data_IF_454476797014
#
_entry.id   IF_454476797014
#
_cell.length_a   1.000
_cell.length_b   1.000
_cell.length_c   1.000
_cell.angle_alpha   90.00
_cell.angle_beta   90.00
_cell.angle_gamma   90.00
#
_symmetry.space_group_name_H-M   'P 1'
#
loop_
_entity.id
_entity.type
_entity.pdbx_description
1 polymer ?
#
# COMPACT_ATOMS: atom_id res chain seq x y z
N UNK A 1 -17.48 -62.20 -21.05
CA UNK A 1 -17.77 -60.76 -21.65
C UNK A 1 -17.09 -60.94 -23.48
N UNK A 2 -17.39 -61.03 -24.31
CA UNK A 2 -17.17 -60.99 -25.92
C UNK A 2 -16.13 -60.11 -26.07
N UNK A 3 -16.05 -58.67 -25.40
CA UNK A 3 -15.24 -57.74 -25.34
C UNK A 3 -13.95 -58.12 -25.04
N UNK A 4 -13.90 -59.19 -23.48
CA UNK A 4 -12.62 -59.10 -23.12
C UNK A 4 -11.93 -60.31 -23.55
N UNK A 5 -12.86 -61.11 -24.21
CA UNK A 5 -12.13 -62.37 -25.41
C UNK A 5 -11.66 -61.85 -26.32
N UNK A 6 -11.97 -60.86 -26.83
CA UNK A 6 -11.75 -60.18 -28.50
C UNK A 6 -10.05 -59.14 -28.20
N UNK A 7 -10.16 -58.36 -26.62
CA UNK A 7 -8.99 -57.79 -26.09
C UNK A 7 -7.99 -58.68 -26.19
N UNK A 8 -8.00 -59.52 -25.26
CA UNK A 8 -7.35 -60.59 -24.85
C UNK A 8 -6.59 -61.52 -26.16
N UNK A 9 -7.37 -61.56 -27.33
CA UNK A 9 -6.84 -62.47 -28.87
C UNK A 9 -6.23 -60.76 -29.16
N UNK A 10 -6.93 -60.04 -29.37
CA UNK A 10 -5.77 -58.92 -29.39
C UNK A 10 -4.57 -58.51 -29.55
N UNK A 11 -4.83 -59.01 -27.62
CA UNK A 11 -2.88 -58.54 -27.12
C UNK A 11 -2.22 -60.28 -27.46
N UNK A 12 -2.67 -61.43 -27.51
CA UNK A 12 -1.90 -62.68 -27.91
C UNK A 12 -1.76 -63.21 -26.30
N UNK A 13 -2.82 -62.56 -25.28
CA UNK A 13 -2.60 -62.73 -24.03
C UNK A 13 -3.87 -63.87 -23.31
N UNK A 14 -4.05 -64.59 -22.79
CA UNK A 14 -4.67 -65.00 -22.35
C UNK A 14 -5.96 -63.94 -21.22
N UNK A 15 -7.48 -64.79 -21.19
CA UNK A 15 -8.15 -64.10 -20.59
C UNK A 15 -7.81 -63.76 -19.40
N UNK A 16 -7.43 -64.65 -18.55
CA UNK A 16 -6.64 -64.61 -17.53
C UNK A 16 -5.90 -63.34 -16.86
N UNK A 17 -4.73 -63.78 -17.78
CA UNK A 17 -3.62 -62.83 -17.71
C UNK A 17 -4.09 -61.56 -18.20
N UNK A 18 -5.23 -60.96 -18.96
CA UNK A 18 -5.59 -60.12 -19.18
C UNK A 18 -6.78 -59.47 -17.72
N UNK A 19 -7.43 -60.28 -17.20
CA UNK A 19 -7.76 -59.89 -16.14
C UNK A 19 -6.87 -59.34 -14.89
N UNK A 20 -6.06 -60.43 -15.10
CA UNK A 20 -5.02 -59.95 -14.27
C UNK A 20 -4.63 -58.34 -14.27
N UNK A 21 -3.98 -58.66 -15.34
CA UNK A 21 -2.98 -56.98 -15.78
C UNK A 21 -3.55 -55.89 -15.69
N UNK A 22 -5.04 -55.70 -15.80
CA UNK A 22 -6.26 -54.74 -15.65
C UNK A 22 -6.83 -54.93 -14.23
N UNK A 23 -6.44 -55.57 -13.13
CA UNK A 23 -6.70 -55.72 -12.09
C UNK A 23 -8.49 -56.19 -11.58
N UNK A 24 -9.20 -56.89 -12.60
CA UNK A 24 -10.25 -56.70 -12.39
C UNK A 24 -10.94 -57.63 -11.81
N UNK A 25 -11.88 -57.90 -11.10
CA UNK A 25 -12.62 -58.69 -10.01
C UNK A 25 -13.31 -59.95 -11.15
N UNK A 26 -13.60 -60.97 -10.20
CA UNK A 26 -14.93 -62.06 -11.39
C UNK A 26 -15.40 -61.74 -11.57
N UNK A 27 -16.58 -60.94 -11.22
CA UNK A 27 -17.54 -60.56 -11.32
C UNK A 27 -17.71 -58.78 -12.17
N UNK A 28 -16.79 -58.66 -12.63
CA UNK A 28 -16.42 -57.13 -13.06
C UNK A 28 -17.79 -56.89 -13.99
N UNK A 29 -18.06 -55.74 -14.11
CA UNK A 29 -18.84 -55.28 -14.84
C UNK A 29 -18.59 -54.19 -16.39
N UNK A 30 -18.99 -54.07 -17.32
CA UNK A 30 -18.71 -53.14 -18.87
C UNK A 30 -17.69 -51.95 -17.97
N UNK A 31 -18.36 -51.15 -17.28
CA UNK A 31 -18.08 -50.05 -17.11
C UNK A 31 -16.39 -49.80 -16.10
N UNK A 32 -16.39 -51.25 -15.31
CA UNK A 32 -15.01 -51.36 -14.46
C UNK A 32 -14.01 -51.69 -15.61
N UNK A 33 -14.56 -52.81 -16.70
CA UNK A 33 -13.60 -53.15 -18.18
C UNK A 33 -13.01 -51.87 -18.48
N UNK A 34 -13.88 -50.41 -18.82
CA UNK A 34 -14.36 -49.48 -19.19
C UNK A 34 -12.60 -48.78 -18.29
N UNK A 35 -13.18 -48.43 -17.08
CA UNK A 35 -12.39 -47.63 -16.27
C UNK A 35 -10.86 -47.76 -16.13
N UNK A 36 -10.27 -49.10 -15.81
CA UNK A 36 -9.12 -49.96 -16.00
C UNK A 36 -8.46 -49.63 -16.86
N UNK A 37 -9.51 -49.28 -18.82
CA UNK A 37 -8.45 -49.07 -19.52
C UNK A 37 -8.86 -47.93 -19.90
N UNK A 38 -8.79 -46.88 -19.32
CA UNK A 38 -9.05 -45.26 -18.96
C UNK A 38 -10.59 -44.45 -19.67
N UNK A 39 -11.13 -45.26 -19.57
CA UNK A 39 -12.64 -44.28 -20.16
C UNK A 39 -13.63 -44.23 -19.09
N UNK A 40 -13.32 -43.10 -18.57
CA UNK A 40 -14.13 -42.39 -17.29
C UNK A 40 -15.24 -41.76 -17.87
N UNK A 41 -16.28 -41.79 -18.77
CA UNK A 41 -17.06 -41.19 -19.07
C UNK A 41 -17.84 -42.14 -20.23
N UNK A 42 -17.87 -43.07 -19.41
CA UNK A 42 -19.14 -44.52 -19.79
C UNK A 42 -20.28 -45.05 -18.77
N UNK A 43 -21.57 -44.31 -19.92
CA UNK A 43 -22.57 -43.93 -19.31
C UNK A 43 -23.25 -45.21 -20.06
N UNK A 44 -24.22 -46.12 -18.82
CA UNK A 44 -24.77 -47.19 -18.98
C UNK A 44 -26.28 -46.45 -19.46
N UNK A 45 -27.07 -45.46 -19.32
CA UNK A 45 -28.32 -45.04 -19.76
C UNK A 45 -28.47 -43.61 -19.78
N UNK A 46 -29.21 -42.99 -20.53
CA UNK A 46 -29.60 -41.73 -20.67
C UNK A 46 -29.65 -40.92 -19.47
N UNK A 47 -29.59 -41.72 -17.75
CA UNK A 47 -30.20 -40.67 -16.84
C UNK A 47 -29.07 -40.79 -16.19
N UNK A 48 -28.13 -41.53 -16.41
CA UNK A 48 -27.06 -41.16 -16.31
C UNK A 48 -25.58 -40.06 -16.33
N UNK A 49 -25.85 -40.14 -17.65
CA UNK A 49 -25.72 -39.06 -18.71
C UNK A 49 -26.45 -37.34 -18.17
N UNK A 50 -27.88 -37.74 -17.79
CA UNK A 50 -28.09 -36.62 -17.30
C UNK A 50 -28.18 -36.11 -15.96
N UNK A 51 -27.79 -36.68 -14.96
CA UNK A 51 -27.59 -36.32 -13.86
C UNK A 51 -25.87 -35.85 -13.61
N UNK A 52 -24.77 -36.70 -14.86
CA UNK A 52 -23.66 -36.12 -14.60
C UNK A 52 -23.89 -34.60 -15.45
N UNK A 53 -24.42 -34.23 -16.16
CA UNK A 53 -24.24 -32.95 -16.45
C UNK A 53 -25.26 -32.03 -15.82
N UNK A 54 -26.08 -32.42 -15.03
CA UNK A 54 -26.87 -31.64 -14.26
C UNK A 54 -25.46 -31.20 -12.83
N UNK A 55 -24.88 -32.51 -12.31
CA UNK A 55 -23.92 -32.09 -11.62
C UNK A 55 -22.83 -31.24 -11.73
N UNK A 56 -22.53 -31.47 -12.92
CA UNK A 56 -21.41 -30.29 -14.08
C UNK A 56 -21.74 -28.85 -14.08
N UNK A 57 -22.89 -28.96 -14.51
CA UNK A 57 -23.43 -27.66 -14.41
C UNK A 57 -24.01 -26.74 -13.12
N UNK A 58 -24.42 -28.04 -12.15
CA UNK A 58 -24.58 -27.25 -10.87
C UNK A 58 -23.15 -26.80 -10.27
N UNK A 59 -22.36 -27.64 -9.90
CA UNK A 59 -20.82 -26.96 -9.89
C UNK A 59 -20.58 -25.94 -10.21
N UNK A 60 -20.43 -25.81 -11.71
CA UNK A 60 -20.23 -24.50 -12.41
C UNK A 60 -21.24 -23.22 -12.21
N UNK A 61 -22.13 -23.51 -11.53
CA UNK A 61 -22.91 -22.07 -11.24
C UNK A 61 -22.81 -22.04 -9.99
N UNK A 62 -22.20 -22.58 -8.64
CA UNK A 62 -21.83 -22.66 -7.37
C UNK A 62 -20.20 -22.21 -7.55
N UNK A 63 -19.59 -22.32 -8.24
CA UNK A 63 -17.65 -21.67 -8.60
C UNK A 63 -18.60 -20.35 -9.61
N UNK A 64 -19.62 -20.03 -10.08
CA UNK A 64 -20.02 -18.79 -10.51
C UNK A 64 -20.33 -17.76 -9.62
N UNK A 65 -21.28 -18.22 -8.56
CA UNK A 65 -21.85 -17.10 -7.87
C UNK A 65 -20.36 -17.23 -6.91
N UNK A 66 -19.91 -17.88 -6.38
CA UNK A 66 -18.33 -17.54 -5.33
C UNK A 66 -17.40 -16.74 -6.04
N UNK A 67 -17.26 -16.77 -7.60
CA UNK A 67 -16.02 -15.80 -7.97
C UNK A 67 -17.20 -14.08 -8.05
N UNK A 68 -18.50 -14.34 -8.57
CA UNK A 68 -19.03 -13.21 -8.11
C UNK A 68 -19.34 -12.43 -6.51
N UNK A 69 -19.39 -12.83 -6.05
CA UNK A 69 -19.28 -12.71 -4.35
C UNK A 69 -17.84 -11.93 -4.26
N UNK A 70 -16.88 -12.44 -4.83
CA UNK A 70 -15.49 -12.18 -4.52
C UNK A 70 -15.20 -11.13 -4.99
N UNK A 71 -15.72 -10.85 -6.56
CA UNK A 71 -14.95 -9.83 -7.07
C UNK A 71 -16.32 -8.26 -6.44
N UNK A 72 -17.55 -8.65 -5.95
CA UNK A 72 -18.53 -7.43 -5.47
C UNK A 72 -17.40 -7.34 -3.97
N UNK A 73 -16.65 -8.32 -3.32
CA UNK A 73 -16.52 -7.71 -2.20
C UNK A 73 -14.97 -6.88 -2.56
N UNK A 74 -14.02 -7.39 -3.30
CA UNK A 74 -13.31 -6.49 -3.93
C UNK A 74 -13.01 -4.96 -4.42
N UNK A 75 -14.65 -5.10 -5.12
CA UNK A 75 -14.52 -3.93 -5.55
C UNK A 75 -14.90 -2.66 -4.28
N UNK A 76 -15.70 -3.67 -3.51
CA UNK A 76 -15.92 -2.95 -2.47
C UNK A 76 -14.83 -2.56 -1.81
N UNK A 77 -13.98 -2.94 -1.31
CA UNK A 77 -12.79 -2.71 -0.41
C UNK A 77 -11.72 -1.83 -1.49
N UNK A 78 -11.83 -1.86 -2.98
CA UNK A 78 -11.04 -0.97 -3.62
C UNK A 78 -11.86 0.27 -3.31
N UNK A 79 -13.32 0.35 -3.71
CA UNK A 79 -14.00 2.01 -3.52
C UNK A 79 -13.46 2.66 -1.90
N UNK A 80 -13.82 1.67 -0.85
CA UNK A 80 -13.33 2.47 0.55
C UNK A 80 -11.91 2.53 0.68
N UNK A 81 -10.75 2.03 0.08
CA UNK A 81 -9.49 2.30 -0.13
C UNK A 81 -9.08 3.50 -0.99
N UNK A 82 -10.01 3.78 -2.00
CA UNK A 82 -9.93 4.63 -2.54
C UNK A 82 -10.28 6.35 -1.77
N UNK A 83 -11.53 6.20 -1.19
CA UNK A 83 -12.16 7.12 -0.18
C UNK A 83 -11.58 7.42 0.88
N UNK A 84 -10.58 6.36 1.74
CA UNK A 84 -9.66 6.58 2.57
C UNK A 84 -8.13 7.53 2.07
N UNK A 85 -7.89 7.43 0.69
CA UNK A 85 -6.65 7.89 0.39
C UNK A 85 -6.92 9.47 0.09
N UNK A 86 -8.38 9.57 -0.64
CA UNK A 86 -8.88 10.76 -1.18
C UNK A 86 -9.08 11.38 0.47
N UNK A 87 -9.47 10.86 1.21
CA UNK A 87 -9.32 11.68 3.09
C UNK A 87 -7.84 12.46 2.87
N UNK A 88 -7.16 11.34 3.14
CA UNK A 88 -5.46 11.40 3.35
C UNK A 88 -5.03 12.79 2.51
N UNK A 89 -4.82 12.68 1.31
CA UNK A 89 -4.65 13.48 0.31
C UNK A 89 -5.28 15.19 1.11
N UNK A 90 -6.83 15.06 0.94
CA UNK A 90 -6.82 16.24 1.53
C UNK A 90 -6.47 16.98 2.98
N UNK A 91 -6.54 16.06 3.74
CA UNK A 91 -5.72 16.18 5.56
C UNK A 91 -4.52 17.15 4.97
N UNK A 92 -3.44 15.81 4.02
CA UNK A 92 -2.64 16.48 3.75
C UNK A 92 -2.04 17.73 3.06
N UNK A 93 -2.45 18.11 2.36
CA UNK A 93 -2.96 19.07 1.73
C UNK A 93 -3.19 20.27 2.87
N UNK A 94 -4.51 20.43 3.19
CA UNK A 94 -4.52 21.52 4.29
C UNK A 94 -3.44 21.75 5.35
N UNK A 95 -2.85 20.35 6.18
CA UNK A 95 -1.95 20.51 6.93
C UNK A 95 -0.25 21.28 5.95
N UNK A 96 -0.11 21.00 5.06
CA UNK A 96 1.19 21.11 4.10
C UNK A 96 0.52 22.48 3.93
N UNK A 97 -0.43 23.66 3.87
CA UNK A 97 -0.60 25.00 3.32
C UNK A 97 -0.74 25.31 4.97
N UNK A 98 -0.96 24.86 5.82
CA UNK A 98 -0.95 25.48 7.38
C UNK A 98 0.77 25.38 7.61
N UNK A 99 1.71 24.67 7.30
CA UNK A 99 2.84 24.87 7.58
C UNK A 99 3.64 25.57 6.78
N UNK A 100 3.21 25.41 5.49
CA UNK A 100 3.77 26.56 4.56
C UNK A 100 3.09 27.99 4.83
N UNK A 101 2.18 28.68 5.27
CA UNK A 101 1.63 29.78 5.95
C UNK A 101 2.87 29.98 7.28
N UNK A 102 2.87 29.35 8.01
CA UNK A 102 3.72 29.29 8.95
C UNK A 102 4.56 29.77 9.04
N UNK A 103 5.47 28.88 7.77
CA UNK A 103 7.15 29.12 7.77
C UNK A 103 7.04 30.56 7.06
N UNK A 104 6.08 30.58 5.88
CA UNK A 104 5.56 32.50 5.45
C UNK A 104 6.43 33.72 6.62
N UNK A 105 5.49 33.00 7.65
CA UNK A 105 5.32 33.71 8.50
C UNK A 105 6.94 34.20 9.20
N UNK A 106 7.39 32.84 9.98
CA UNK A 106 8.64 33.31 10.38
C UNK A 106 9.61 33.96 9.65
N UNK A 107 9.50 33.47 8.15
CA UNK A 107 10.53 34.21 7.25
C UNK A 107 10.18 35.43 7.09
N UNK A 108 9.04 36.10 7.39
CA UNK A 108 8.56 37.95 7.54
C UNK A 108 9.24 37.88 8.33
N UNK A 109 8.79 37.41 10.40
CA UNK A 109 8.88 37.62 11.40
C UNK A 109 11.06 37.65 11.43
N UNK A 110 11.68 37.12 10.39
CA UNK A 110 13.32 37.18 10.56
C UNK A 110 13.85 38.50 9.29
N UNK A 111 12.79 39.54 8.63
CA UNK A 111 13.03 40.38 8.22
C UNK A 111 13.56 39.75 6.60
N UNK A 112 13.30 38.23 5.86
CA UNK A 112 13.72 37.84 4.74
C UNK A 112 12.84 38.79 3.85
N UNK A 113 13.35 38.96 2.61
CA UNK A 113 12.72 39.57 1.52
C UNK A 113 12.35 38.87 0.11
N UNK A 114 11.25 38.62 -0.76
CA UNK A 114 10.53 38.45 -2.12
C UNK A 114 10.62 36.86 -1.37
N UNK A 115 10.35 36.49 -0.37
CA UNK A 115 9.58 34.87 0.48
C UNK A 115 8.42 34.40 -1.07
N UNK A 116 8.86 33.29 -1.73
CA UNK A 116 8.76 32.16 -2.74
C UNK A 116 8.48 31.23 -2.28
N UNK A 117 7.34 30.67 -2.35
CA UNK A 117 7.18 28.84 -1.56
C UNK A 117 6.61 28.01 -2.24
N UNK A 118 6.60 28.12 -3.21
CA UNK A 118 6.10 27.60 -4.46
C UNK A 118 6.93 25.89 -4.53
N UNK A 119 8.42 26.15 -4.51
CA UNK A 119 9.41 25.26 -4.19
C UNK A 119 9.71 24.45 -2.89
N UNK A 120 8.81 25.11 -1.82
CA UNK A 120 8.90 24.01 -0.31
C UNK A 120 8.26 22.88 -0.50
N UNK A 121 9.41 21.69 -0.07
CA UNK A 121 8.90 20.24 -0.09
C UNK A 121 9.04 20.59 2.14
N UNK A 122 7.63 20.48 2.00
CA UNK A 122 7.01 20.53 3.10
C UNK A 122 7.70 19.08 3.98
N UNK A 123 7.63 18.09 3.60
CA UNK A 123 8.21 16.93 4.59
C UNK A 123 9.80 16.85 5.18
N UNK A 124 10.67 18.24 4.27
CA UNK A 124 12.00 18.25 4.72
C UNK A 124 12.15 19.82 5.31
N UNK A 125 11.07 19.99 6.25
CA UNK A 125 10.98 20.88 7.30
C UNK A 125 10.87 20.30 8.32
N UNK A 126 12.05 20.36 9.08
CA UNK A 126 11.77 20.25 10.61
C UNK A 126 11.21 21.25 11.25
N UNK A 127 10.20 21.03 11.70
CA UNK A 127 9.38 21.67 12.78
C UNK A 127 10.12 22.05 13.95
N UNK A 128 10.95 21.00 14.50
CA UNK A 128 11.51 21.40 15.69
C UNK A 128 12.57 22.28 15.88
N UNK A 129 13.55 22.19 14.73
CA UNK A 129 14.73 22.92 14.51
C UNK A 129 14.24 24.27 13.51
N UNK A 130 12.65 24.71 13.53
CA UNK A 130 12.39 25.24 12.27
C UNK A 130 13.32 26.92 11.48
N UNK A 131 14.09 27.42 12.78
CA UNK A 131 14.82 28.60 12.50
C UNK A 131 16.09 27.89 11.41
N UNK A 132 16.39 26.34 11.88
CA UNK A 132 17.74 25.92 10.95
C UNK A 132 16.92 25.95 9.15
N UNK A 133 15.64 25.26 9.62
CA UNK A 133 15.15 24.87 8.26
C UNK A 133 15.16 26.24 7.36
N UNK A 134 14.13 27.40 8.03
CA UNK A 134 14.44 28.84 7.41
C UNK A 134 15.33 28.89 6.76
N UNK A 135 16.97 29.12 8.02
CA UNK A 135 17.96 29.27 7.45
C UNK A 135 18.92 28.50 5.91
N UNK A 136 18.85 27.32 5.68
CA UNK A 136 18.62 26.49 4.46
C UNK A 136 18.49 26.67 4.17
N UNK A 137 16.52 27.05 3.83
CA UNK A 137 16.22 27.69 2.83
C UNK A 137 16.05 28.97 2.21
N UNK A 138 16.67 29.76 3.15
CA UNK A 138 16.98 30.78 2.65
C UNK A 138 18.38 30.96 1.58
N UNK A 139 19.28 30.41 2.44
CA UNK A 139 20.43 29.61 1.89
C UNK A 139 20.27 29.41 0.23
N UNK A 140 19.72 28.28 0.35
CA UNK A 140 18.98 27.31 -0.93
C UNK A 140 18.32 28.49 -1.83
N UNK A 141 17.85 29.17 -2.06
CA UNK A 141 16.55 29.97 -2.46
C UNK A 141 17.63 31.38 -2.54
N UNK A 142 18.56 31.45 -2.26
CA UNK A 142 19.10 32.53 -2.13
C UNK A 142 18.47 34.11 -1.33
N UNK A 143 17.71 34.01 -0.69
CA UNK A 143 17.00 35.33 0.37
C UNK A 143 17.74 35.86 0.92
N UNK A 144 17.50 37.45 0.80
CA UNK A 144 18.32 38.33 1.27
C UNK A 144 17.21 38.63 2.75
N UNK A 145 18.16 39.29 3.66
CA UNK A 145 17.70 39.56 4.83
C UNK A 145 17.93 41.05 5.17
N UNK A 146 16.81 42.00 5.02
CA UNK A 146 16.99 42.63 5.86
C UNK A 146 18.00 43.41 7.09
N UNK A 147 19.27 44.00 6.65
CA UNK A 147 19.74 44.25 7.95
C UNK A 147 19.20 45.43 9.08
N UNK A 148 18.42 45.37 9.96
CA UNK A 148 18.37 46.15 10.99
C UNK A 148 19.52 46.55 11.31
N UNK A 149 19.55 48.12 11.27
CA UNK A 149 20.94 48.77 11.54
C UNK A 149 20.41 49.03 12.62
N UNK A 150 21.32 48.46 13.97
CA UNK A 150 20.67 49.09 14.98
C UNK A 150 20.76 50.51 15.42
N UNK A 151 19.19 51.21 15.85
CA UNK A 151 19.33 52.49 16.41
C UNK A 151 20.33 53.21 16.82
N UNK A 152 20.58 54.37 16.36
CA UNK A 152 21.91 54.94 17.25
C UNK A 152 21.57 55.24 18.60
N UNK A 153 22.23 55.18 19.72
CA UNK A 153 22.24 55.16 21.22
C UNK A 153 22.38 56.64 21.20
N UNK A 154 21.10 57.10 20.99
CA UNK A 154 20.61 58.57 21.47
C UNK A 154 20.87 58.64 22.93
N UNK A 155 22.22 59.46 23.01
CA UNK A 155 22.57 59.81 24.63
C UNK A 155 21.32 60.43 24.99
N UNK A 156 20.74 59.63 25.58
CA UNK A 156 20.14 60.61 26.59
C UNK A 156 21.10 61.03 27.46
N UNK A 157 20.44 62.25 27.54
CA UNK A 157 21.13 63.22 28.43
C UNK A 157 21.74 62.67 29.63
N UNK A 158 22.72 63.14 29.83
CA UNK A 158 23.43 62.89 31.16
C UNK A 158 22.84 63.50 31.84
N UNK A 159 21.78 63.32 32.73
CA UNK A 159 21.04 63.39 34.36
C UNK A 159 22.63 63.14 34.68
N UNK A 160 23.11 64.17 35.29
CA UNK A 160 23.88 64.15 36.43
C UNK A 160 22.97 64.09 37.57
N UNK A 161 23.10 62.78 37.94
CA UNK A 161 22.67 62.52 39.36
C UNK A 161 23.63 62.95 40.14
N UNK A 162 23.27 64.14 40.52
CA UNK A 162 23.96 65.05 41.68
C UNK A 162 23.44 63.93 42.68
N UNK A 163 24.60 63.20 43.63
CA UNK A 163 24.15 62.09 44.92
C UNK A 163 24.48 60.85 44.42
N UNK A 164 25.10 60.27 43.53
CA UNK A 164 25.38 58.90 43.43
C UNK A 164 27.00 58.67 43.98
N UNK A 165 26.98 58.06 44.88
CA UNK A 165 28.05 57.42 45.94
C UNK A 165 28.65 56.72 45.17
N UNK A 166 29.88 57.03 44.44
CA UNK A 166 30.81 56.40 43.85
C UNK A 166 31.27 55.01 44.53
N UNK A 167 30.96 53.38 43.62
CA UNK A 167 31.37 52.79 44.17
C UNK A 167 33.09 52.52 43.19
N UNK A 168 33.93 52.75 44.57
CA UNK A 168 35.64 52.76 44.58
C UNK A 168 35.80 50.84 44.89
N UNK A 169 36.25 50.71 43.14
CA UNK A 169 36.90 49.24 43.71
C UNK A 169 38.16 49.87 43.78
N UNK A 170 38.87 49.81 45.13
CA UNK A 170 40.40 50.05 45.14
C UNK A 170 40.94 48.46 44.76
N UNK A 171 41.99 49.12 43.58
CA UNK A 171 43.13 48.09 42.93
C UNK A 171 43.73 48.14 44.14
N UNK A 172 44.01 46.47 45.32
CA UNK A 172 45.21 46.21 45.73
C UNK A 172 46.16 45.85 45.19
N UNK A 173 47.15 46.42 44.67
CA UNK A 173 48.41 46.17 43.94
C UNK A 173 48.89 45.01 45.53
N UNK A 174 49.36 43.85 45.12
CA UNK A 174 50.27 43.26 46.05
C UNK A 174 51.90 43.31 45.31
#
# INVERSE_FOLDING_TARGET
MELLKNLAKIFEISEEDLKNKLNLSDDFDSKQLAQKLGFYALFTDKNEIEQFIKGKVKNKIEIIEELNQKINLSENEKTKLTEQINSLNQSYSIQSQKIKDFFSQKLKDLNYKNINLENLDVDSIDILNINDSIKKYAHDNNLEQEIIKPSKIIANEIKTFENVERLSFGSRKI
#
